data_IF_884943320208
#
_entry.id   IF_884943320208
#
_cell.length_a   1.000
_cell.length_b   1.000
_cell.length_c   1.000
_cell.angle_alpha   90.00
_cell.angle_beta   90.00
_cell.angle_gamma   90.00
#
_symmetry.space_group_name_H-M   'P 1'
#
loop_
_entity.id
_entity.type
_entity.pdbx_description
1 polymer ?
#
# COMPACT_ATOMS: atom_id res chain seq x y z
N UNK A 1 12.58 20.89 -20.65
CA UNK A 1 11.89 19.92 -19.60
C UNK A 1 10.73 18.96 -20.32
N UNK A 2 11.55 17.97 -21.21
CA UNK A 2 10.82 17.24 -21.82
C UNK A 2 11.14 15.74 -22.22
N UNK A 3 10.69 14.80 -21.78
CA UNK A 3 10.04 13.46 -22.32
C UNK A 3 10.96 12.44 -21.00
N UNK A 4 10.51 12.22 -20.06
CA UNK A 4 11.17 11.02 -19.29
C UNK A 4 10.58 10.30 -18.47
N UNK A 5 9.06 9.94 -19.09
CA UNK A 5 8.31 9.39 -18.57
C UNK A 5 6.99 8.33 -20.00
N UNK A 6 7.87 7.94 -20.35
CA UNK A 6 7.12 6.94 -21.45
C UNK A 6 6.02 5.71 -20.99
N UNK A 7 6.91 5.07 -20.38
CA UNK A 7 6.52 4.20 -19.18
C UNK A 7 4.67 4.16 -18.34
N UNK A 8 4.98 5.58 -17.75
CA UNK A 8 3.82 6.05 -17.13
C UNK A 8 2.67 6.19 -17.82
N UNK A 9 3.13 6.89 -19.21
CA UNK A 9 2.07 7.81 -20.13
C UNK A 9 1.91 6.19 -21.18
N UNK A 10 2.11 5.13 -21.17
CA UNK A 10 1.79 4.21 -21.74
C UNK A 10 0.40 3.69 -20.51
N UNK A 11 1.02 3.74 -19.65
CA UNK A 11 0.19 2.77 -18.74
C UNK A 11 -0.99 3.47 -18.03
N UNK A 12 -1.09 4.90 -18.01
CA UNK A 12 -1.89 6.04 -18.24
C UNK A 12 -3.07 5.43 -19.34
N UNK A 13 -2.21 5.72 -20.13
CA UNK A 13 -3.21 5.86 -21.67
C UNK A 13 -4.17 4.29 -21.45
N UNK A 14 -3.38 3.05 -21.26
CA UNK A 14 -4.08 1.40 -21.33
C UNK A 14 -5.06 1.59 -19.83
N UNK A 15 -5.02 2.20 -18.46
CA UNK A 15 -5.69 1.98 -17.92
C UNK A 15 -6.78 3.13 -17.90
N UNK A 16 -6.82 4.46 -18.80
CA UNK A 16 -7.55 5.33 -19.10
C UNK A 16 -8.80 4.80 -20.43
N UNK A 17 -8.47 3.86 -21.01
CA UNK A 17 -8.98 3.73 -22.77
C UNK A 17 -9.17 2.25 -22.69
N UNK A 18 -8.84 1.41 -21.80
CA UNK A 18 -9.36 0.25 -21.76
C UNK A 18 -9.36 0.30 -20.18
N UNK A 19 -10.74 0.01 -19.47
CA UNK A 19 -11.63 -0.11 -18.10
C UNK A 19 -12.02 -1.78 -18.31
N UNK A 20 -10.87 -2.36 -19.03
CA UNK A 20 -10.90 -4.01 -18.36
C UNK A 20 -9.93 -4.02 -16.95
N UNK A 21 -10.80 -5.31 -16.18
CA UNK A 21 -10.43 -5.93 -14.78
C UNK A 21 -9.23 -6.13 -14.79
N UNK A 22 -9.16 -7.06 -16.00
CA UNK A 22 -7.59 -7.44 -16.02
C UNK A 22 -6.18 -6.59 -15.95
N UNK A 23 -6.78 -5.21 -16.74
CA UNK A 23 -5.51 -4.29 -16.89
C UNK A 23 -5.45 -3.46 -15.50
N UNK A 24 -6.53 -3.47 -14.48
CA UNK A 24 -6.41 -3.08 -13.45
C UNK A 24 -5.77 -4.06 -12.40
N UNK A 25 -6.16 -5.22 -12.37
CA UNK A 25 -5.27 -6.11 -11.76
C UNK A 25 -3.71 -6.22 -11.84
N UNK A 26 -3.59 -6.14 -13.14
CA UNK A 26 -2.00 -5.83 -13.61
C UNK A 26 -1.03 -4.80 -13.22
N UNK A 27 -1.99 -4.18 -12.75
CA UNK A 27 -1.53 -2.72 -12.57
C UNK A 27 -0.86 -2.91 -10.55
N UNK A 28 -1.28 -4.06 -10.08
CA UNK A 28 -0.68 -4.52 -8.44
C UNK A 28 0.37 -4.51 -8.54
N UNK A 29 0.78 -5.53 -9.62
CA UNK A 29 2.18 -6.39 -10.01
C UNK A 29 3.43 -5.26 -10.95
N UNK A 30 2.95 -3.88 -11.00
CA UNK A 30 3.59 -3.15 -11.62
C UNK A 30 4.35 -2.04 -11.05
N UNK A 31 5.09 -2.09 -10.84
CA UNK A 31 5.85 -0.94 -9.77
C UNK A 31 6.64 0.10 -10.68
N UNK A 32 6.20 -0.08 -11.92
CA UNK A 32 7.26 1.35 -12.70
C UNK A 32 8.33 0.72 -13.81
N UNK A 33 8.86 1.42 -14.15
CA UNK A 33 10.14 1.27 -15.20
C UNK A 33 11.64 0.28 -14.14
N UNK A 34 11.61 -0.91 -14.02
CA UNK A 34 12.72 -1.50 -13.32
C UNK A 34 14.09 -1.22 -13.36
N UNK A 35 14.39 0.12 -14.07
CA UNK A 35 15.60 1.28 -13.91
C UNK A 35 15.87 2.24 -13.68
N UNK A 36 14.12 2.69 -13.21
CA UNK A 36 13.91 3.89 -12.50
C UNK A 36 13.93 3.93 -10.63
N UNK A 37 14.41 4.70 -10.34
CA UNK A 37 15.13 4.79 -8.91
C UNK A 37 13.40 4.95 -8.00
N UNK A 38 12.72 5.42 -8.49
CA UNK A 38 10.90 5.03 -7.68
C UNK A 38 10.73 3.87 -7.58
N UNK A 39 10.60 2.68 -8.82
CA UNK A 39 10.45 1.16 -8.90
C UNK A 39 11.24 0.58 -7.80
N UNK A 40 12.57 0.84 -7.75
CA UNK A 40 13.58 0.47 -6.63
C UNK A 40 12.84 0.67 -4.97
N UNK A 41 12.47 2.50 -5.02
CA UNK A 41 12.11 2.89 -3.67
C UNK A 41 10.88 2.02 -3.40
N UNK A 42 9.53 1.70 -4.38
CA UNK A 42 8.43 1.22 -4.25
C UNK A 42 8.44 -0.40 -3.59
N UNK A 43 9.39 -1.01 -4.37
CA UNK A 43 9.77 -2.66 -4.37
C UNK A 43 10.69 -2.82 -2.88
N UNK A 44 11.18 -1.80 -3.20
CA UNK A 44 12.26 -2.23 -1.16
C UNK A 44 10.92 -2.15 -0.09
N UNK A 45 10.13 -0.98 -0.25
CA UNK A 45 8.70 -0.61 0.89
C UNK A 45 7.64 -1.65 0.82
N UNK A 46 7.72 -2.15 -0.13
CA UNK A 46 6.49 -3.78 -0.55
C UNK A 46 7.20 -4.58 0.25
N UNK A 47 8.71 -4.98 0.00
CA UNK A 47 9.60 -6.18 0.54
C UNK A 47 9.57 -6.15 1.94
N UNK A 48 10.02 -4.94 2.64
CA UNK A 48 10.46 -4.49 4.01
C UNK A 48 9.02 -4.73 4.46
N UNK A 49 7.46 -3.81 4.28
CA UNK A 49 6.47 -4.18 4.81
C UNK A 49 5.77 -5.29 4.90
N UNK A 50 5.65 -5.78 4.05
CA UNK A 50 4.86 -6.98 4.04
C UNK A 50 5.73 -8.20 4.27
N UNK A 51 7.31 -8.12 4.52
CA UNK A 51 7.85 -9.41 5.59
C UNK A 51 7.72 -8.68 6.84
N UNK A 52 7.40 -7.42 7.17
CA UNK A 52 7.12 -7.28 8.96
C UNK A 52 6.03 -7.36 9.11
N UNK A 53 5.07 -7.15 8.32
CA UNK A 53 3.42 -7.79 8.49
C UNK A 53 3.51 -9.02 8.46
N UNK A 54 4.02 -10.39 7.49
CA UNK A 54 4.19 -11.46 7.81
C UNK A 54 4.34 -11.81 9.37
N UNK A 55 5.89 -11.09 9.66
CA UNK A 55 5.97 -11.60 10.84
C UNK A 55 5.19 -11.71 12.11
N UNK A 56 4.63 -10.45 11.72
CA UNK A 56 3.90 -9.60 13.42
C UNK A 56 2.24 -11.04 13.07
N UNK A 57 2.06 -11.20 11.89
CA UNK A 57 0.58 -11.65 11.84
C UNK A 57 0.70 -13.02 11.90
N UNK A 58 2.44 -13.52 12.11
CA UNK A 58 3.15 -15.40 11.79
C UNK A 58 2.90 -15.73 12.97
N UNK A 59 3.54 -14.53 14.15
CA UNK A 59 3.68 -14.87 15.63
C UNK A 59 2.32 -14.78 16.44
N UNK A 60 1.35 -14.21 16.30
CA UNK A 60 -0.51 -14.38 16.85
C UNK A 60 -0.66 -15.95 16.11
N UNK A 61 -0.26 -16.69 15.65
CA UNK A 61 -0.80 -17.85 14.92
C UNK A 61 -1.81 -17.79 13.85
N UNK A 62 -1.45 -17.28 12.74
CA UNK A 62 -1.90 -18.30 11.06
C UNK A 62 -1.37 -17.26 10.37
N UNK A 63 -0.40 -17.99 9.71
CA UNK A 63 0.15 -17.40 8.07
C UNK A 63 -1.31 -17.05 7.37
N UNK A 64 -2.41 -17.66 7.38
CA UNK A 64 -3.97 -17.18 6.78
C UNK A 64 -3.78 -15.93 7.01
N UNK A 65 -3.63 -15.40 8.19
CA UNK A 65 -4.41 -13.96 8.47
C UNK A 65 -3.46 -12.86 7.91
N UNK A 66 -1.97 -13.16 7.07
CA UNK A 66 -1.61 -12.23 6.80
C UNK A 66 -1.77 -12.78 4.93
N UNK A 67 -2.30 -13.91 4.61
CA UNK A 67 -2.63 -14.09 2.94
C UNK A 67 -3.84 -12.85 2.77
N UNK A 68 -4.73 -13.35 4.06
CA UNK A 68 -6.55 -12.21 3.71
C UNK A 68 -6.16 -11.22 4.07
N UNK A 69 -4.78 -10.24 4.61
CA UNK A 69 -4.70 -9.04 4.52
C UNK A 69 -4.02 -8.38 3.16
N UNK A 70 -3.71 -9.48 2.94
CA UNK A 70 -3.19 -8.81 1.19
C UNK A 70 -4.50 -9.19 0.56
N UNK A 71 -5.04 -10.27 0.53
CA UNK A 71 -6.22 -10.76 -0.04
C UNK A 71 -7.12 -9.19 -0.12
N UNK A 72 -8.03 -9.31 1.37
CA UNK A 72 -9.11 -8.03 1.58
C UNK A 72 -8.16 -6.44 0.92
N UNK A 73 -6.67 -6.26 1.12
CA UNK A 73 -6.25 -4.96 0.48
C UNK A 73 -6.63 -4.76 -0.97
N UNK A 74 -6.29 -5.90 -1.43
CA UNK A 74 -6.17 -6.06 -2.82
C UNK A 74 -7.31 -5.18 -3.66
N UNK A 75 -8.56 -6.42 -2.92
CA UNK A 75 -10.27 -5.83 -3.50
C UNK A 75 -10.23 -5.03 -2.45
N UNK A 76 -10.64 -4.42 -1.75
CA UNK A 76 -10.62 -3.01 -1.29
C UNK A 76 -9.97 -1.76 -2.39
N UNK A 77 -8.69 -1.76 -2.03
CA UNK A 77 -7.83 -0.92 -3.41
C UNK A 77 -8.91 -1.16 -5.11
N UNK A 78 -9.08 -2.26 -5.08
CA UNK A 78 -9.98 -2.49 -6.60
C UNK A 78 -11.39 -1.86 -6.48
N UNK A 79 -12.17 -1.82 -5.51
CA UNK A 79 -13.21 -1.52 -4.99
C UNK A 79 -13.40 0.54 -5.17
N UNK A 80 -12.37 0.80 -4.39
CA UNK A 80 -12.30 2.00 -4.06
C UNK A 80 -11.23 2.72 -5.93
N UNK A 81 -10.87 1.98 -6.35
CA UNK A 81 -10.32 2.17 -7.39
C UNK A 81 -11.37 2.58 -9.00
N UNK A 82 -12.64 1.88 -8.62
CA UNK A 82 -13.60 1.94 -9.57
C UNK A 82 -14.46 3.04 -9.25
N UNK A 83 -14.39 3.86 -8.29
CA UNK A 83 -15.16 5.18 -8.12
C UNK A 83 -15.22 6.12 -9.14
N UNK A 84 -15.62 6.79 -9.37
CA UNK A 84 -15.61 7.46 -10.75
C UNK A 84 -14.68 9.42 -11.46
N UNK A 85 -14.19 9.68 -9.23
CA UNK A 85 -13.84 10.46 -9.64
C UNK A 85 -12.16 10.12 -9.42
N UNK A 86 -12.06 9.12 -8.96
CA UNK A 86 -10.24 8.63 -8.58
C UNK A 86 -9.47 8.31 -10.25
N UNK A 87 -8.92 9.01 -10.82
CA UNK A 87 -7.56 8.95 -11.92
C UNK A 87 -6.53 7.93 -10.69
N UNK A 88 -6.41 6.79 -11.31
CA UNK A 88 -5.63 5.79 -10.18
C UNK A 88 -4.87 4.96 -11.19
N UNK A 89 -3.37 5.08 -11.55
CA UNK A 89 -2.71 4.67 -12.64
C UNK A 89 -1.71 3.70 -11.90
N UNK A 90 -1.53 3.68 -10.67
CA UNK A 90 -0.30 2.65 -10.23
C UNK A 90 -1.61 1.96 -8.76
N UNK A 91 -2.20 0.85 -8.72
CA UNK A 91 -2.71 0.22 -7.78
C UNK A 91 -1.29 -0.19 -7.03
N UNK A 92 -0.14 -0.36 -7.33
CA UNK A 92 0.64 -1.25 -6.75
C UNK A 92 0.86 -0.09 -5.61
N UNK A 93 1.47 1.22 -5.93
CA UNK A 93 1.54 2.32 -5.08
C UNK A 93 1.01 2.40 -4.05
N UNK A 94 -0.21 2.11 -4.47
CA UNK A 94 -1.90 2.57 -3.27
C UNK A 94 -1.72 0.97 -2.63
N UNK A 95 -1.00 -0.19 -2.90
CA UNK A 95 -1.05 -1.21 -2.22
C UNK A 95 0.09 -0.98 -0.90
N UNK A 96 1.49 -0.87 -1.82
CA UNK A 96 2.92 -0.21 -0.76
C UNK A 96 2.23 0.59 0.55
N UNK A 97 1.24 1.81 0.03
CA UNK A 97 1.03 2.73 0.98
C UNK A 97 -0.15 2.02 2.16
N UNK A 98 -0.74 1.41 1.45
CA UNK A 98 -1.90 0.10 2.32
C UNK A 98 -1.11 -0.29 3.70
N UNK A 99 0.25 -1.61 2.91
CA UNK A 99 0.79 -2.34 3.50
C UNK A 99 1.69 -1.18 4.50
N UNK A 100 2.41 -0.21 4.06
CA UNK A 100 3.20 0.89 5.25
C UNK A 100 2.39 1.23 6.02
N UNK A 101 0.38 1.80 6.16
CA UNK A 101 0.05 2.32 6.68
C UNK A 101 0.03 1.42 8.09
N UNK A 102 -0.82 -0.04 7.55
CA UNK A 102 -1.41 -1.03 8.75
C UNK A 102 -0.01 -1.05 9.31
N UNK A 103 1.46 -1.58 9.18
CA UNK A 103 2.25 -2.08 9.64
C UNK A 103 2.34 -0.69 11.02
N UNK A 104 3.09 0.68 9.99
CA UNK A 104 3.21 2.13 11.41
C UNK A 104 2.14 2.31 12.25
N UNK A 105 1.00 1.93 12.14
CA UNK A 105 -0.35 2.64 12.74
C UNK A 105 -0.79 1.80 12.95
N UNK A 106 -1.34 0.66 12.46
CA UNK A 106 -1.72 -0.40 13.36
C UNK A 106 -1.15 -1.35 14.06
N UNK A 107 0.07 -1.81 13.76
CA UNK A 107 0.55 -2.67 14.00
C UNK A 107 1.68 -2.38 15.37
N UNK A 108 2.19 -1.31 15.14
CA UNK A 108 3.44 -1.17 15.82
C UNK A 108 3.27 0.61 15.94
N UNK A 109 2.60 1.10 16.40
CA UNK A 109 2.24 2.41 15.95
C UNK A 109 3.17 3.16 17.51
N UNK A 110 3.52 2.87 18.48
CA UNK A 110 4.41 3.19 19.31
C UNK A 110 6.07 3.20 19.02
N UNK A 111 6.11 2.11 18.03
CA UNK A 111 7.40 1.46 17.73
C UNK A 111 7.88 2.62 17.04
N UNK A 112 9.64 2.90 16.90
CA UNK A 112 10.41 3.52 16.07
C UNK A 112 10.69 2.65 15.03
N UNK A 113 10.72 3.27 13.62
CA UNK A 113 11.99 2.51 12.63
C UNK A 113 12.48 3.42 12.37
N UNK A 114 13.91 2.51 12.51
CA UNK A 114 14.83 3.36 11.60
C UNK A 114 14.99 3.39 10.03
N UNK A 115 14.99 4.91 9.94
CA UNK A 115 14.79 5.16 7.99
C UNK A 115 16.41 4.77 7.39
N UNK A 116 17.49 5.57 8.22
CA UNK A 116 18.68 5.20 7.93
C UNK A 116 19.64 5.11 8.95
N UNK A 117 20.68 4.77 9.21
CA UNK A 117 21.77 4.58 10.32
C UNK A 117 21.88 5.85 11.09
N UNK A 118 21.11 5.37 12.35
CA UNK A 118 21.35 7.16 13.24
C UNK A 118 19.79 8.32 13.61
N UNK A 119 19.14 7.66 12.35
CA UNK A 119 17.54 8.09 11.83
C UNK A 119 16.60 7.47 11.91
N UNK A 120 15.95 7.44 13.78
CA UNK A 120 14.64 6.68 13.75
C UNK A 120 13.93 7.64 13.67
N UNK A 121 12.67 6.77 13.32
CA UNK A 121 11.25 7.70 13.17
C UNK A 121 10.35 7.06 13.76
N UNK A 122 9.59 8.12 14.98
CA UNK A 122 8.37 7.33 15.40
C UNK A 122 7.38 7.00 14.20
N UNK A 123 7.14 5.54 14.45
CA UNK A 123 5.97 5.15 13.43
C UNK A 123 4.85 5.78 12.81
N UNK A 124 4.38 6.51 13.72
CA UNK A 124 2.70 7.15 13.78
C UNK A 124 3.34 8.30 12.71
N UNK A 125 4.38 8.41 12.33
CA UNK A 125 4.57 9.52 11.31
C UNK A 125 5.55 9.31 9.90
N UNK A 126 5.75 7.80 9.85
CA UNK A 126 6.47 7.20 8.95
C UNK A 126 5.61 6.99 7.87
N UNK A 127 4.56 6.53 7.51
CA UNK A 127 3.62 6.55 6.57
C UNK A 127 3.54 7.89 5.93
N UNK A 128 3.10 8.91 6.37
CA UNK A 128 3.45 10.37 6.04
C UNK A 128 4.86 10.86 5.57
N UNK A 129 5.71 10.65 6.69
CA UNK A 129 7.05 11.00 5.63
C UNK A 129 7.38 10.14 4.45
N UNK A 130 7.52 8.77 4.64
CA UNK A 130 7.38 7.93 2.76
C UNK A 130 6.78 8.43 2.28
N UNK A 131 5.38 9.30 2.31
CA UNK A 131 4.84 9.61 0.98
C UNK A 131 5.55 10.32 0.59
N UNK A 132 5.54 11.74 1.46
CA UNK A 132 6.54 13.32 1.14
C UNK A 132 7.98 12.41 0.27
N UNK A 133 8.86 11.18 0.51
CA UNK A 133 10.26 10.90 -0.37
C UNK A 133 9.66 10.63 -1.10
N UNK A 134 8.22 9.49 -1.59
CA UNK A 134 7.88 8.99 -2.70
C UNK A 134 7.35 10.07 -4.06
N UNK A 135 7.45 11.18 -3.33
CA UNK A 135 6.98 12.85 -3.95
C UNK A 135 8.37 13.59 -4.81
N UNK A 136 9.97 12.52 -4.39
CA UNK A 136 10.84 13.19 -4.99
C UNK A 136 11.07 12.21 -6.07
N UNK A 137 10.53 10.95 -6.29
CA UNK A 137 10.78 9.85 -7.29
C UNK A 137 9.91 10.27 -8.35
N UNK A 138 8.86 10.68 -8.21
CA UNK A 138 7.46 10.44 -8.50
C UNK A 138 6.15 11.08 -9.07
N UNK A 139 5.95 12.12 -10.28
CA UNK A 139 5.23 12.37 -10.07
C UNK A 139 3.88 12.43 -8.83
N UNK A 140 3.51 13.22 -8.18
CA UNK A 140 2.96 13.12 -6.86
C UNK A 140 1.32 12.90 -6.89
N UNK A 141 0.79 11.95 -7.18
CA UNK A 141 -0.41 12.14 -6.88
C UNK A 141 -1.16 11.62 -5.95
N UNK A 142 -1.61 12.37 -4.73
CA UNK A 142 -2.47 12.25 -3.44
C UNK A 142 -3.65 11.29 -3.70
N UNK A 143 -4.34 10.82 -4.95
CA UNK A 143 -5.04 9.99 -4.65
C UNK A 143 -4.71 8.61 -4.75
N UNK A 144 -3.53 8.32 -5.12
CA UNK A 144 -3.09 6.75 -4.84
C UNK A 144 -2.92 6.67 -3.15
N UNK A 145 -1.76 7.60 -3.02
CA UNK A 145 -1.51 7.61 -1.02
C UNK A 145 -2.83 7.24 -0.48
N UNK A 146 -3.86 8.25 -0.82
CA UNK A 146 -5.10 8.32 0.23
C UNK A 146 -6.28 7.00 0.19
N UNK A 147 -5.89 6.36 -1.26
CA UNK A 147 -6.56 4.89 -1.17
C UNK A 147 -5.90 3.89 -0.74
N UNK A 148 -4.32 3.94 -0.52
CA UNK A 148 -3.93 3.12 0.21
C UNK A 148 -4.21 3.22 1.81
N UNK A 149 -4.48 4.66 2.06
CA UNK A 149 -4.58 4.67 3.41
C UNK A 149 -5.89 4.96 4.09
N UNK A 150 -7.24 4.76 3.09
CA UNK A 150 -8.52 4.40 3.44
C UNK A 150 -8.56 2.98 3.52
N UNK A 151 -8.28 2.21 2.53
CA UNK A 151 -7.62 1.04 2.62
C UNK A 151 -7.58 -0.18 3.53
N UNK A 152 -6.11 0.92 4.63
CA UNK A 152 -5.94 0.56 5.15
C UNK A 152 -6.47 0.49 6.80
N UNK A 153 -7.59 1.91 7.14
CA UNK A 153 -8.63 2.07 7.84
C UNK A 153 -9.53 1.23 7.98
N UNK A 154 -10.12 1.16 6.84
CA UNK A 154 -11.30 0.01 6.42
C UNK A 154 -10.58 -1.18 7.38
N UNK A 155 -9.46 -1.84 6.34
CA UNK A 155 -9.30 -3.43 7.09
C UNK A 155 -8.45 -3.37 8.85
N UNK A 156 -8.43 -1.77 9.30
CA UNK A 156 -8.21 -2.30 10.37
C UNK A 156 -9.37 -2.24 11.51
N UNK A 157 -10.92 -1.29 11.17
CA UNK A 157 -11.97 -1.49 11.17
C UNK A 157 -12.55 -2.63 10.74
N UNK A 158 -12.62 -3.54 10.06
CA UNK A 158 -12.85 -4.93 9.82
C UNK A 158 -12.01 -6.04 10.72
N UNK A 159 -10.97 -5.91 10.96
CA UNK A 159 -10.27 -6.58 12.14
C UNK A 159 -10.66 -6.20 13.38
N UNK A 160 -11.06 -5.38 13.75
CA UNK A 160 -11.39 -4.94 15.28
C UNK A 160 -12.50 -5.65 15.53
N UNK A 161 -13.53 -5.22 15.15
CA UNK A 161 -15.37 -5.69 14.64
C UNK A 161 -14.74 -7.49 14.94
N UNK A 162 -14.10 -7.89 14.41
CA UNK A 162 -13.63 -9.55 14.09
C UNK A 162 -13.39 -10.11 15.50
N UNK A 163 -12.08 -9.43 16.21
CA UNK A 163 -11.79 -9.86 17.36
C UNK A 163 -12.62 -9.67 18.37
N UNK A 164 -13.57 -8.51 18.04
CA UNK A 164 -14.72 -8.43 19.20
C UNK A 164 -15.94 -9.63 19.22
N UNK A 165 -16.07 -10.17 17.81
CA UNK A 165 -16.86 -10.94 17.77
C UNK A 165 -16.39 -12.71 18.49
N UNK A 166 -14.88 -12.52 18.29
CA UNK A 166 -14.43 -14.01 18.53
C UNK A 166 -13.91 -14.43 19.94
N UNK A 167 -14.16 -13.12 20.33
CA UNK A 167 -13.78 -12.83 22.07
C UNK A 167 -14.71 -12.81 23.09
N UNK A 168 -16.62 -12.44 22.42
CA UNK A 168 -17.78 -12.09 22.59
C UNK A 168 -18.23 -13.71 22.43
N UNK A 169 -18.19 -14.62 21.29
CA UNK A 169 -18.84 -15.34 20.87
C UNK A 169 -17.83 -16.79 21.50
N UNK A 170 -17.61 -16.63 22.04
CA UNK A 170 -17.00 -18.01 22.87
C UNK A 170 -17.54 -17.67 24.57
N UNK A 171 -18.89 -17.34 24.59
CA UNK A 171 -19.68 -17.78 25.83
C UNK A 171 -20.38 -18.36 25.69
#
# INVERSE_FOLDING_TARGET
MAAFWPSYTIQYYLVRHHKSFSVRLMSFLYFGECLSVGYWYQFILFLIYSNSLEEEYSYHYRRVYYFFCLLLGVVIILLLSMLKPLEIYLLSESFVFYLVFLYNNSKNPNGTTAFLPGLCIDNKYMTIFLIFISALFRPFLWTEYLIGIVAGFVFMKLERKRFIRDSFGRV
#
